data_IF_951055655146
#
_entry.id   IF_951055655146
#
_cell.length_a   1.000
_cell.length_b   1.000
_cell.length_c   1.000
_cell.angle_alpha   90.00
_cell.angle_beta   90.00
_cell.angle_gamma   90.00
#
_symmetry.space_group_name_H-M   'P 1'
#
loop_
_entity.id
_entity.type
_entity.pdbx_description
1 polymer ?
#
# COMPACT_ATOMS: atom_id res chain seq x y z
N UNK A 1 3.72 7.50 0.09
CA UNK A 1 2.46 6.95 -0.13
C UNK A 1 1.71 5.99 0.92
N UNK A 2 2.61 5.33 1.26
CA UNK A 2 1.85 4.86 2.66
C UNK A 2 1.62 5.77 3.71
N UNK A 3 2.23 6.45 4.20
CA UNK A 3 2.26 7.82 5.00
C UNK A 3 1.42 8.43 5.07
N UNK A 4 0.55 8.52 3.81
CA UNK A 4 -0.41 9.50 3.13
C UNK A 4 -1.55 8.89 3.17
N UNK A 5 -1.93 7.45 2.88
CA UNK A 5 -3.10 6.81 3.33
C UNK A 5 -3.30 6.45 4.28
N UNK A 6 -2.17 6.04 5.12
CA UNK A 6 -2.70 5.79 6.86
C UNK A 6 -3.56 7.24 7.44
N UNK A 7 -3.45 8.69 6.72
CA UNK A 7 -4.07 9.77 7.20
C UNK A 7 -5.86 9.22 7.27
N UNK A 8 -6.36 9.24 8.23
CA UNK A 8 -7.74 9.39 8.15
C UNK A 8 -8.48 9.84 7.32
N UNK A 9 -8.20 11.01 6.91
CA UNK A 9 -8.58 12.23 6.05
C UNK A 9 -8.80 11.41 4.29
N UNK A 10 -8.00 10.74 4.09
CA UNK A 10 -7.29 10.26 3.32
C UNK A 10 -7.94 8.45 2.97
N UNK A 11 -8.69 8.40 3.88
CA UNK A 11 -9.49 7.13 4.12
C UNK A 11 -10.29 6.61 2.80
N UNK A 12 -11.33 7.75 2.81
CA UNK A 12 -12.40 7.34 1.61
C UNK A 12 -11.87 7.56 0.17
N UNK A 13 -10.80 8.00 0.27
CA UNK A 13 -10.44 8.48 -1.03
C UNK A 13 -9.64 7.15 -1.63
N UNK A 14 -9.12 5.96 -0.77
CA UNK A 14 -8.46 4.66 -1.49
C UNK A 14 -9.63 3.53 -1.29
N UNK A 15 -10.77 4.02 -0.11
CA UNK A 15 -12.39 2.80 0.28
C UNK A 15 -13.29 2.84 -1.02
N UNK A 16 -12.89 4.17 -1.93
CA UNK A 16 -14.10 3.99 -2.39
C UNK A 16 -15.34 4.71 -2.48
N UNK A 17 -15.40 5.03 -0.86
CA UNK A 17 -16.43 5.46 -0.14
C UNK A 17 -17.29 7.06 -0.84
N UNK A 18 -16.23 7.54 -1.98
CA UNK A 18 -16.79 8.77 -2.05
C UNK A 18 -17.62 9.25 -3.57
N UNK A 19 -18.26 8.10 -3.53
CA UNK A 19 -19.75 8.57 -4.07
C UNK A 19 -20.96 7.51 -3.94
N UNK A 20 -21.80 8.28 -2.96
CA UNK A 20 -23.05 7.73 -3.12
C UNK A 20 -23.71 7.91 -4.22
N UNK A 21 -24.21 6.54 -4.58
CA UNK A 21 -25.15 6.39 -5.12
C UNK A 21 -25.05 5.37 -6.94
N UNK A 22 -24.04 4.85 -7.41
CA UNK A 22 -23.75 4.25 -8.69
C UNK A 22 -23.28 2.96 -8.09
N UNK A 23 -23.33 1.95 -8.52
CA UNK A 23 -23.14 0.93 -8.01
C UNK A 23 -21.64 0.18 -8.24
N UNK A 24 -20.90 0.36 -7.61
CA UNK A 24 -19.33 -0.68 -7.72
C UNK A 24 -19.08 -1.55 -6.64
N UNK A 25 -18.96 -2.73 -7.94
CA UNK A 25 -19.05 -4.30 -7.53
C UNK A 25 -17.53 -4.36 -6.67
N UNK A 26 -17.81 -5.12 -5.38
CA UNK A 26 -16.80 -5.36 -4.92
C UNK A 26 -14.90 -5.09 -4.95
N UNK A 27 -14.90 -4.34 -4.03
CA UNK A 27 -13.19 -4.80 -3.00
C UNK A 27 -12.02 -4.13 -3.36
N UNK A 28 -12.05 -3.34 -4.54
CA UNK A 28 -10.40 -2.60 -4.78
C UNK A 28 -10.82 -1.24 -4.52
N UNK A 29 -10.02 -0.65 -3.91
CA UNK A 29 -9.68 0.28 -3.24
C UNK A 29 -9.22 0.99 -4.50
N UNK A 30 -10.26 2.09 -5.23
CA UNK A 30 -9.84 2.70 -6.35
C UNK A 30 -9.92 4.01 -6.33
N UNK A 31 -8.48 4.46 -6.27
CA UNK A 31 -8.03 6.19 -6.01
C UNK A 31 -8.30 7.08 -7.67
N UNK A 32 -8.60 7.91 -7.16
CA UNK A 32 -9.07 8.83 -8.53
C UNK A 32 -7.63 9.67 -8.93
N UNK A 33 -7.70 10.22 -10.32
CA UNK A 33 -6.71 11.15 -10.71
C UNK A 33 -6.35 12.09 -10.30
N UNK A 34 -7.35 12.37 -9.38
CA UNK A 34 -7.20 14.05 -9.01
C UNK A 34 -6.70 13.43 -7.46
N UNK A 35 -6.30 11.93 -7.06
CA UNK A 35 -5.86 12.03 -5.28
C UNK A 35 -4.54 11.73 -5.46
N UNK A 36 -4.27 10.94 -6.75
CA UNK A 36 -2.96 10.87 -7.01
C UNK A 36 -1.76 12.25 -7.17
N UNK A 37 -2.43 13.58 -7.28
CA UNK A 37 -1.64 14.58 -7.29
C UNK A 37 -1.77 14.97 -6.22
N UNK A 38 -2.58 14.77 -5.27
CA UNK A 38 -2.50 15.26 -3.53
C UNK A 38 -1.35 13.92 -2.83
N UNK A 39 -1.38 13.03 -3.24
CA UNK A 39 -0.49 12.13 -3.00
C UNK A 39 0.90 12.61 -3.42
N UNK A 40 0.94 12.77 -4.61
CA UNK A 40 2.56 13.53 -4.97
C UNK A 40 2.63 14.15 -4.34
N UNK A 41 2.04 15.03 -3.88
CA UNK A 41 2.55 16.57 -3.25
C UNK A 41 2.94 15.98 -2.49
N UNK A 42 2.09 15.33 -1.63
CA UNK A 42 2.19 14.80 -0.18
C UNK A 42 3.80 14.28 0.04
N UNK A 43 4.23 13.31 -1.01
CA UNK A 43 5.30 12.63 -1.07
C UNK A 43 6.18 13.55 -1.63
N UNK A 44 6.58 14.13 -1.96
CA UNK A 44 7.21 15.22 -2.36
C UNK A 44 7.48 16.21 -1.01
N UNK A 45 6.69 16.57 -0.65
CA UNK A 45 6.86 17.84 0.46
C UNK A 45 7.76 17.04 1.81
N UNK A 46 7.02 15.84 1.88
CA UNK A 46 7.84 14.85 3.00
C UNK A 46 9.12 14.51 3.02
N UNK A 47 9.32 13.92 1.78
CA UNK A 47 10.76 13.69 1.44
C UNK A 47 11.64 15.36 1.07
N UNK A 48 11.24 17.00 1.12
CA UNK A 48 11.66 17.55 0.96
C UNK A 48 11.87 17.88 2.21
N UNK A 49 11.43 17.77 3.08
CA UNK A 49 11.29 17.81 4.68
C UNK A 49 12.57 17.09 5.66
N UNK A 50 12.47 15.76 4.98
CA UNK A 50 13.44 14.79 5.85
C UNK A 50 14.95 14.20 5.22
N UNK A 51 14.82 14.35 3.38
CA UNK A 51 16.17 14.21 2.70
C UNK A 51 16.09 15.30 1.73
N UNK A 52 16.05 16.39 2.25
CA UNK A 52 15.96 17.24 1.18
C UNK A 52 17.90 17.60 -0.26
N UNK A 53 18.80 16.71 0.66
CA UNK A 53 20.02 16.86 -0.20
C UNK A 53 19.76 15.70 -1.29
N UNK A 54 18.89 14.73 -1.31
CA UNK A 54 18.79 13.43 -2.08
C UNK A 54 17.98 13.95 -3.60
N UNK A 55 18.78 14.02 -4.26
CA UNK A 55 18.61 14.83 -5.59
C UNK A 55 17.84 14.23 -6.62
N UNK A 56 17.03 12.44 -5.91
CA UNK A 56 15.88 11.96 -6.33
C UNK A 56 14.65 13.13 -6.06
N UNK A 57 14.70 13.57 -4.88
CA UNK A 57 13.75 14.26 -4.61
C UNK A 57 13.39 15.63 -4.95
N UNK A 58 14.36 15.99 -5.78
CA UNK A 58 14.22 17.61 -6.49
C UNK A 58 13.18 17.58 -7.43
N UNK A 59 12.62 16.62 -8.02
CA UNK A 59 11.18 16.69 -8.87
C UNK A 59 9.89 15.81 -8.30
N UNK A 60 9.02 16.94 -8.19
CA UNK A 60 7.54 16.24 -7.69
C UNK A 60 7.24 15.51 -9.00
N UNK A 61 6.77 14.10 -8.60
CA UNK A 61 5.74 13.34 -9.36
C UNK A 61 4.66 13.96 -10.15
N UNK A 62 4.28 13.70 -11.37
CA UNK A 62 3.37 13.71 -11.96
C UNK A 62 2.09 12.83 -11.12
N UNK A 63 0.88 13.18 -11.60
CA UNK A 63 -0.32 12.15 -11.22
C UNK A 63 -0.19 10.81 -11.51
N UNK A 64 0.06 10.53 -12.68
CA UNK A 64 0.42 9.43 -13.85
C UNK A 64 1.66 8.69 -13.19
N UNK A 65 2.54 9.31 -13.29
CA UNK A 65 3.78 8.63 -12.22
C UNK A 65 3.40 8.04 -10.82
N UNK A 66 2.76 8.90 -10.17
CA UNK A 66 2.59 8.63 -8.64
C UNK A 66 1.34 7.64 -9.37
N UNK A 67 0.48 7.13 -9.94
CA UNK A 67 -0.51 5.89 -10.07
C UNK A 67 0.29 5.00 -10.28
N UNK A 68 1.31 4.97 -10.82
CA UNK A 68 2.01 3.86 -11.91
C UNK A 68 2.83 3.20 -10.36
N UNK A 69 3.48 3.71 -9.87
CA UNK A 69 3.81 3.55 -8.70
C UNK A 69 3.21 3.45 -7.62
N UNK A 70 2.30 3.71 -7.56
CA UNK A 70 1.21 2.95 -6.75
C UNK A 70 1.10 1.60 -6.91
N UNK A 71 0.34 1.45 -8.13
CA UNK A 71 -0.43 0.20 -8.76
C UNK A 71 0.68 -0.81 -8.48
N UNK A 72 1.99 -0.28 -9.02
CA UNK A 72 3.06 -1.75 -8.85
C UNK A 72 3.07 -2.06 -7.08
N UNK A 73 3.05 -1.44 -6.50
CA UNK A 73 3.00 -1.70 -4.69
C UNK A 73 2.16 -2.45 -4.23
N UNK A 74 0.87 -1.82 -4.79
CA UNK A 74 -0.06 -2.41 -4.20
C UNK A 74 -0.38 -3.70 -5.40
N UNK A 75 -0.14 -3.85 -6.34
CA UNK A 75 -0.05 -5.49 -6.92
C UNK A 75 1.09 -6.08 -6.02
N UNK A 76 1.96 -5.63 -5.35
CA UNK A 76 2.81 -6.36 -4.55
C UNK A 76 2.35 -6.50 -3.42
N UNK A 77 2.18 -5.97 -2.78
CA UNK A 77 0.76 -5.82 -1.67
C UNK A 77 -0.74 -7.16 -1.70
N UNK A 78 -0.67 -7.27 -3.32
CA UNK A 78 -1.97 -8.35 -3.40
C UNK A 78 -1.20 -9.66 -3.62
N UNK A 79 0.02 -9.82 -3.97
CA UNK A 79 0.77 -10.64 -3.86
C UNK A 79 1.25 -11.27 -3.20
N UNK A 80 1.69 -10.57 -2.57
CA UNK A 80 2.38 -10.84 -1.15
C UNK A 80 1.58 -11.67 0.00
N UNK A 81 0.18 -10.90 0.01
CA UNK A 81 -1.18 -11.19 0.88
C UNK A 81 -1.41 -12.64 0.53
N UNK A 82 -1.71 -12.77 -0.78
CA UNK A 82 -1.91 -13.85 -1.52
C UNK A 82 -1.13 -15.21 -0.92
N UNK A 83 0.62 -15.01 -0.90
CA UNK A 83 1.22 -15.82 -0.55
C UNK A 83 1.40 -16.04 0.99
N UNK A 84 1.27 -14.96 1.33
CA UNK A 84 1.29 -15.20 3.26
C UNK A 84 0.05 -16.19 3.67
N UNK A 85 -1.33 -15.72 2.84
CA UNK A 85 -2.66 -16.77 3.44
C UNK A 85 -2.70 -18.20 2.84
N UNK A 86 -1.71 -18.85 2.03
CA UNK A 86 -1.70 -20.09 1.26
C UNK A 86 -0.45 -20.48 1.98
N UNK A 87 1.00 -19.78 2.62
CA UNK A 87 1.83 -20.85 2.23
C UNK A 87 2.69 -20.46 3.72
N UNK A 88 2.07 -21.43 4.63
CA UNK A 88 3.04 -21.93 5.68
C UNK A 88 4.04 -21.54 6.04
N UNK A 89 4.94 -20.55 6.92
CA UNK A 89 6.50 -20.74 7.04
C UNK A 89 7.05 -19.23 5.80
N UNK A 90 6.25 -19.05 5.00
CA UNK A 90 6.65 -18.22 3.39
C UNK A 90 7.89 -18.45 3.00
N UNK A 91 8.50 -20.11 2.91
CA UNK A 91 9.67 -20.54 2.29
C UNK A 91 10.78 -20.30 2.80
N UNK A 92 10.41 -19.53 4.47
CA UNK A 92 11.79 -19.76 5.64
C UNK A 92 12.18 -21.17 5.89
N UNK A 93 13.85 -21.31 5.64
CA UNK A 93 14.49 -22.52 5.99
C UNK A 93 15.23 -22.54 7.12
N UNK A 94 15.81 -23.09 7.87
CA UNK A 94 15.91 -23.45 9.17
C UNK A 94 17.56 -22.86 9.18
N UNK A 95 18.46 -22.63 7.76
CA UNK A 95 19.74 -21.77 7.80
C UNK A 95 19.33 -20.67 7.73
N UNK A 96 18.22 -20.18 7.21
CA UNK A 96 17.56 -18.62 7.56
C UNK A 96 17.05 -18.19 9.00
N UNK A 97 16.63 -19.23 9.70
CA UNK A 97 16.46 -19.53 11.00
C UNK A 97 17.79 -19.03 11.94
N UNK A 98 18.65 -20.02 11.66
CA UNK A 98 20.35 -19.92 12.25
C UNK A 98 20.35 -18.57 12.10
N UNK A 99 20.26 -17.91 10.94
CA UNK A 99 21.08 -16.70 10.64
C UNK A 99 19.93 -15.23 11.35
N UNK A 100 19.19 -15.62 12.29
CA UNK A 100 17.88 -14.69 12.61
C UNK A 100 16.69 -14.45 11.56
N UNK A 101 16.95 -14.77 10.82
CA UNK A 101 15.83 -14.48 10.34
C UNK A 101 14.53 -14.66 10.17
N UNK A 102 13.51 -13.94 10.38
CA UNK A 102 11.86 -14.42 10.70
C UNK A 102 11.44 -14.48 8.84
N UNK A 103 9.61 -14.76 9.59
CA UNK A 103 8.93 -15.13 8.14
C UNK A 103 8.72 -13.75 8.07
N UNK A 104 8.33 -12.79 8.77
CA UNK A 104 8.15 -11.32 9.10
C UNK A 104 9.20 -10.35 7.96
N UNK A 105 10.31 -10.75 7.98
CA UNK A 105 11.14 -10.26 7.36
C UNK A 105 11.38 -10.72 5.64
N UNK A 106 11.10 -12.34 5.37
CA UNK A 106 10.64 -12.14 4.54
C UNK A 106 9.43 -11.84 3.88
N UNK A 107 8.76 -11.28 4.57
CA UNK A 107 7.40 -10.82 4.10
C UNK A 107 7.44 -9.29 3.65
N UNK A 108 8.19 -8.34 4.22
CA UNK A 108 8.77 -7.04 4.63
C UNK A 108 9.81 -7.46 3.49
N UNK A 109 10.43 -7.89 2.75
CA UNK A 109 11.42 -7.71 2.03
C UNK A 109 10.45 -8.18 0.74
N UNK A 110 9.69 -9.24 0.27
CA UNK A 110 8.80 -9.39 -0.51
C UNK A 110 7.29 -8.10 -0.86
N UNK A 111 7.22 -7.22 -0.09
CA UNK A 111 6.43 -6.49 0.08
C UNK A 111 6.92 -5.31 1.38
N UNK A 112 7.49 -3.99 0.85
CA UNK A 112 8.12 -3.34 1.87
C UNK A 112 6.33 -2.23 2.33
N UNK A 113 6.59 -2.22 4.25
CA UNK A 113 5.59 -1.97 4.53
C UNK A 113 4.15 -2.94 4.69
N UNK A 114 4.56 -4.32 4.45
CA UNK A 114 3.23 -5.07 4.50
C UNK A 114 2.36 -4.90 5.46
N UNK A 115 2.89 -5.16 6.73
CA UNK A 115 1.71 -4.65 7.54
C UNK A 115 0.82 -3.73 7.78
N UNK A 116 1.69 -2.76 7.48
CA UNK A 116 0.68 -1.01 7.33
C UNK A 116 -0.08 -1.11 6.58
N UNK A 117 0.13 -1.53 5.10
CA UNK A 117 -0.68 -1.57 4.19
C UNK A 117 -2.03 -3.04 4.32
N UNK A 118 -1.35 -4.27 4.83
CA UNK A 118 -2.19 -5.40 5.39
C UNK A 118 -3.36 -4.31 6.24
N UNK A 119 -2.61 -3.77 7.43
CA UNK A 119 -3.85 -3.13 8.12
C UNK A 119 -4.92 -2.22 7.82
N UNK A 120 -4.32 -1.21 7.03
CA UNK A 120 -5.47 -0.59 6.10
C UNK A 120 -6.36 -1.22 5.08
N UNK A 121 -5.96 -2.23 4.25
CA UNK A 121 -6.65 -3.20 3.40
C UNK A 121 -7.34 -4.73 3.93
N UNK A 122 -6.88 -4.66 5.39
CA UNK A 122 -7.34 -6.12 5.82
C UNK A 122 -8.85 -6.18 5.89
N UNK A 123 -9.54 -5.10 6.26
CA UNK A 123 -10.53 -5.13 6.90
C UNK A 123 -11.87 -5.20 5.89
N UNK A 124 -11.07 -4.61 5.00
CA UNK A 124 -12.37 -4.87 3.37
C UNK A 124 -12.25 -6.48 3.01
N UNK A 125 -11.80 -7.24 3.61
CA UNK A 125 -12.14 -9.07 3.24
C UNK A 125 -12.90 -9.74 4.13
N UNK A 126 -13.38 -9.02 5.06
CA UNK A 126 -14.16 -9.78 6.07
C UNK A 126 -15.36 -9.18 6.33
N UNK A 127 -15.43 -8.26 5.33
CA UNK A 127 -17.25 -7.61 5.21
C UNK A 127 -18.23 -8.66 4.91
N UNK A 128 -18.30 -9.21 5.46
CA UNK A 128 -19.55 -10.18 4.63
C UNK A 128 -20.94 -9.69 4.30
N UNK A 129 -21.69 -9.75 3.10
CA UNK A 129 -22.27 -9.07 2.57
C UNK A 129 -23.64 -9.25 3.62
N UNK A 130 -24.18 -8.56 4.14
CA UNK A 130 -25.60 -8.10 5.12
C UNK A 130 -26.38 -9.32 3.98
N UNK A 131 -26.87 -10.23 4.47
CA UNK A 131 -28.41 -11.03 3.95
C UNK A 131 -29.45 -9.87 4.57
#
# INVERSE_FOLDING_TARGET
MIRWMEKPSNRAIYLGESTAGNGMAHGTGVTKLSDFASMAEYVHNYRMKNDPADPRHTSKWDKKTCQSRWNSRFRRYKATRGRVMKQTGFGITQEMMMRDFQVEDLIEKACPFYERMDAMFWEQANIKPVS
#
